data_IF_564667304675
#
_entry.id   IF_564667304675
#
_cell.length_a   1.000
_cell.length_b   1.000
_cell.length_c   1.000
_cell.angle_alpha   90.00
_cell.angle_beta   90.00
_cell.angle_gamma   90.00
#
_symmetry.space_group_name_H-M   'P 1'
#
loop_
_entity.id
_entity.type
_entity.pdbx_description
1 polymer ?
#
# COMPACT_ATOMS: atom_id res chain seq x y z
N UNK A 1 5.19 1.68 60.60
CA UNK A 1 4.52 1.30 59.30
C UNK A 1 4.31 2.73 58.87
N UNK A 2 5.16 2.71 57.51
CA UNK A 2 5.97 4.15 56.71
C UNK A 2 4.50 3.86 55.47
N UNK A 3 3.75 4.34 54.54
CA UNK A 3 2.36 4.51 53.87
C UNK A 3 3.09 4.08 52.77
N UNK A 4 2.31 3.33 52.50
CA UNK A 4 1.90 2.39 50.59
C UNK A 4 2.10 3.07 49.81
N UNK A 5 3.49 3.71 49.38
CA UNK A 5 3.32 4.06 47.64
C UNK A 5 3.01 2.79 46.29
N UNK A 6 1.96 2.90 45.82
CA UNK A 6 1.34 2.44 44.96
C UNK A 6 0.74 3.77 43.37
N UNK A 7 2.02 4.13 43.20
CA UNK A 7 1.88 4.66 41.86
C UNK A 7 3.18 4.63 41.27
N UNK A 8 2.80 3.94 39.65
CA UNK A 8 3.67 3.99 38.61
C UNK A 8 4.28 2.95 38.36
N UNK A 9 4.04 1.61 38.15
CA UNK A 9 4.55 0.92 37.02
C UNK A 9 3.76 0.88 35.93
N UNK A 10 3.49 1.56 35.25
CA UNK A 10 2.70 1.47 33.54
C UNK A 10 3.60 1.27 32.30
N UNK A 11 4.18 0.05 31.83
CA UNK A 11 4.96 -0.29 30.78
C UNK A 11 5.19 1.07 30.03
N UNK A 12 6.41 1.17 30.22
CA UNK A 12 7.30 1.66 29.05
C UNK A 12 7.83 -0.12 28.04
N UNK A 13 6.88 -0.05 27.20
CA UNK A 13 7.18 -0.82 25.99
C UNK A 13 8.35 -0.10 25.10
N UNK A 14 9.27 -1.05 24.82
CA UNK A 14 10.90 0.12 24.79
C UNK A 14 10.14 0.01 23.08
N UNK A 15 10.17 1.37 22.95
CA UNK A 15 9.99 2.07 21.66
C UNK A 15 11.46 1.46 20.80
N UNK A 16 11.46 0.59 20.05
CA UNK A 16 12.09 0.08 18.96
C UNK A 16 13.38 1.25 18.74
N UNK A 17 14.57 0.46 18.63
CA UNK A 17 16.05 1.18 18.69
C UNK A 17 15.98 1.85 17.00
N UNK A 18 15.46 3.11 17.08
CA UNK A 18 15.51 3.79 16.14
C UNK A 18 16.80 4.12 15.85
N UNK A 19 17.68 3.53 14.79
CA UNK A 19 19.22 4.21 14.12
C UNK A 19 19.11 5.50 13.84
N UNK A 20 19.27 6.60 14.42
CA UNK A 20 19.73 8.25 14.18
C UNK A 20 20.87 7.90 13.23
N UNK A 21 20.62 8.21 11.65
CA UNK A 21 21.52 8.36 10.96
C UNK A 21 22.19 9.55 11.03
N UNK A 22 22.67 9.87 12.31
CA UNK A 22 23.36 11.53 12.16
C UNK A 22 23.89 11.93 11.28
N UNK A 23 24.35 11.15 10.11
CA UNK A 23 25.51 11.52 9.22
C UNK A 23 24.99 11.36 7.94
N UNK A 24 23.77 11.42 7.38
CA UNK A 24 23.69 11.74 5.88
C UNK A 24 24.01 13.24 5.48
N UNK A 25 25.02 12.97 4.99
CA UNK A 25 25.69 14.62 5.03
C UNK A 25 25.16 15.46 3.48
N UNK A 26 24.73 16.29 4.02
CA UNK A 26 23.92 17.86 3.14
C UNK A 26 24.00 17.28 1.53
N UNK A 27 25.68 16.76 1.25
CA UNK A 27 25.46 17.02 -0.27
C UNK A 27 24.69 15.49 -0.22
N UNK A 28 24.59 13.97 0.42
CA UNK A 28 23.83 12.81 0.07
C UNK A 28 22.34 13.17 -0.12
N UNK A 29 21.70 14.09 0.77
CA UNK A 29 20.70 14.38 0.19
C UNK A 29 19.98 15.31 -0.53
N UNK A 30 20.75 15.02 -1.45
CA UNK A 30 20.61 15.84 -3.00
C UNK A 30 20.09 17.50 -3.12
N UNK A 31 20.47 18.42 -1.48
CA UNK A 31 20.39 19.66 -1.09
C UNK A 31 19.18 19.30 -0.70
N UNK A 32 17.90 18.37 -0.09
CA UNK A 32 16.54 18.81 0.62
C UNK A 32 16.98 18.21 2.26
N UNK A 33 16.27 18.23 2.97
CA UNK A 33 15.45 18.04 4.31
C UNK A 33 16.66 18.67 5.51
N UNK A 34 17.14 19.92 5.16
CA UNK A 34 18.28 20.43 5.65
C UNK A 34 17.22 20.93 7.12
N UNK A 35 18.05 20.55 8.61
CA UNK A 35 17.61 20.65 9.95
C UNK A 35 16.57 19.18 10.38
N UNK A 36 16.62 18.12 9.05
CA UNK A 36 15.80 16.86 9.59
C UNK A 36 16.78 15.88 10.07
N UNK A 37 15.98 15.13 11.21
CA UNK A 37 16.59 14.06 11.54
C UNK A 37 16.76 12.65 10.69
N UNK A 38 17.35 12.12 10.09
CA UNK A 38 16.96 10.90 9.43
C UNK A 38 16.75 9.79 10.62
N UNK A 39 16.11 8.48 10.62
CA UNK A 39 15.47 7.69 11.13
C UNK A 39 15.31 6.03 10.20
N UNK A 40 16.33 4.94 10.66
CA UNK A 40 16.09 3.85 9.95
C UNK A 40 15.15 2.95 11.06
N UNK A 41 14.13 2.40 11.00
CA UNK A 41 13.75 0.99 11.54
C UNK A 41 14.20 -0.01 12.30
N UNK A 42 14.62 -0.31 13.07
CA UNK A 42 15.29 -2.27 13.42
C UNK A 42 14.13 -2.98 13.23
N UNK A 43 13.37 -2.91 12.80
CA UNK A 43 12.62 -3.90 12.48
C UNK A 43 11.73 -4.29 11.22
N UNK A 44 12.94 -3.46 10.38
CA UNK A 44 13.03 -3.26 8.86
C UNK A 44 12.68 -4.85 7.79
N UNK A 45 13.08 -5.80 8.68
CA UNK A 45 12.52 -7.34 7.99
C UNK A 45 11.05 -7.46 8.07
N UNK A 46 9.99 -6.94 8.84
CA UNK A 46 8.96 -6.79 9.30
C UNK A 46 8.20 -6.03 7.74
N UNK A 47 8.79 -4.82 7.87
CA UNK A 47 8.44 -3.86 6.59
C UNK A 47 8.74 -5.15 5.18
N UNK A 48 9.82 -5.73 5.21
CA UNK A 48 9.64 -6.48 4.15
C UNK A 48 9.21 -7.34 3.54
N UNK A 49 8.81 -7.95 5.01
CA UNK A 49 8.21 -9.14 4.36
C UNK A 49 6.59 -8.68 4.54
N UNK A 50 5.39 -7.42 4.64
CA UNK A 50 4.49 -6.83 4.51
C UNK A 50 4.42 -6.65 2.98
N UNK A 51 5.45 -6.04 2.43
CA UNK A 51 5.33 -5.83 1.25
C UNK A 51 5.91 -6.68 -0.17
N UNK A 52 6.61 -7.61 0.64
CA UNK A 52 6.43 -9.01 -0.04
C UNK A 52 5.15 -9.98 -0.19
N UNK A 53 4.69 -9.88 1.17
CA UNK A 53 3.02 -11.02 1.20
C UNK A 53 2.03 -9.58 0.44
N UNK A 54 2.05 -8.28 0.03
CA UNK A 54 1.06 -7.77 -0.39
C UNK A 54 1.06 -8.03 -2.42
N UNK A 55 2.64 -8.36 -2.61
CA UNK A 55 3.07 -8.67 -3.55
C UNK A 55 2.54 -9.99 -4.67
N UNK A 56 2.80 -10.67 -3.60
CA UNK A 56 2.50 -12.19 -3.42
C UNK A 56 0.45 -12.34 -3.73
N UNK A 57 0.31 -11.94 -2.60
CA UNK A 57 -1.45 -11.52 -2.90
C UNK A 57 -1.78 -10.84 -3.82
N UNK A 58 -1.46 -9.61 -4.65
CA UNK A 58 -1.59 -9.06 -5.97
C UNK A 58 -1.47 -10.20 -7.12
N UNK A 59 0.12 -10.79 -7.24
CA UNK A 59 -0.46 -11.69 -8.38
C UNK A 59 -1.25 -12.83 -8.12
N UNK A 60 -1.69 -13.54 -7.06
CA UNK A 60 -2.48 -14.21 -6.68
C UNK A 60 -3.91 -14.07 -6.86
N UNK A 61 -4.25 -12.59 -6.45
CA UNK A 61 -5.40 -12.44 -6.52
C UNK A 61 -6.02 -11.76 -7.75
N UNK A 62 -5.18 -10.70 -8.32
CA UNK A 62 -5.35 -9.93 -9.38
C UNK A 62 -4.57 -10.61 -10.70
N UNK A 63 -3.50 -10.94 -10.55
CA UNK A 63 -2.95 -12.01 -12.01
C UNK A 63 -1.72 -10.67 -12.18
N UNK A 64 -0.98 -11.29 -13.41
CA UNK A 64 0.23 -10.52 -13.82
C UNK A 64 -0.10 -9.01 -13.73
N UNK A 65 -0.01 -7.90 -13.01
CA UNK A 65 0.13 -6.87 -13.08
C UNK A 65 1.79 -6.65 -13.33
N UNK A 66 2.30 -5.34 -13.65
CA UNK A 66 3.76 -5.21 -13.89
C UNK A 66 4.95 -5.95 -12.29
N UNK A 67 4.77 -7.26 -12.23
CA UNK A 67 5.44 -7.65 -11.02
C UNK A 67 6.99 -7.41 -11.34
N UNK A 68 7.60 -6.26 -11.34
CA UNK A 68 8.73 -5.76 -12.33
C UNK A 68 8.67 -4.08 -11.54
N UNK A 69 7.72 -3.92 -11.21
CA UNK A 69 6.95 -2.23 -11.09
C UNK A 69 7.80 -2.43 -9.12
N UNK A 70 8.23 -1.34 -8.66
CA UNK A 70 8.91 -1.94 -7.15
C UNK A 70 7.59 -0.92 -6.35
N UNK A 71 6.99 -1.25 -5.58
CA UNK A 71 5.91 -0.97 -4.25
C UNK A 71 7.35 0.56 -3.52
N UNK A 72 7.26 0.09 -2.29
CA UNK A 72 8.27 0.57 -1.16
C UNK A 72 9.52 -0.08 -0.88
N UNK A 73 10.11 -1.50 -1.29
CA UNK A 73 11.10 -1.45 -1.05
C UNK A 73 12.37 -0.79 -1.94
N UNK A 74 13.60 -1.01 -1.24
CA UNK A 74 14.82 -0.34 -1.68
C UNK A 74 16.21 -0.83 -1.02
N UNK A 75 16.80 -1.88 -1.66
CA UNK A 75 17.54 -2.40 -0.85
C UNK A 75 19.02 -1.89 -0.43
N UNK A 76 19.14 -0.14 -1.35
CA UNK A 76 19.89 0.14 -1.21
C UNK A 76 20.05 1.05 0.07
N UNK A 77 19.00 1.81 0.12
CA UNK A 77 18.91 3.36 1.08
C UNK A 77 17.85 2.04 2.54
N UNK A 78 16.82 1.14 2.19
CA UNK A 78 16.21 0.65 3.28
C UNK A 78 14.94 1.02 2.56
N UNK A 79 13.47 -0.13 3.50
CA UNK A 79 12.38 0.46 2.77
C UNK A 79 12.03 1.34 3.24
N UNK A 80 10.76 1.46 2.29
CA UNK A 80 9.97 2.77 2.48
C UNK A 80 9.77 2.88 4.26
N UNK A 81 8.65 2.06 4.43
CA UNK A 81 8.07 1.89 5.63
C UNK A 81 8.78 2.34 6.92
N UNK A 82 10.55 1.99 6.61
CA UNK A 82 11.49 1.57 7.65
C UNK A 82 11.70 3.06 7.93
N UNK A 83 12.10 3.60 6.36
CA UNK A 83 12.95 5.29 6.72
C UNK A 83 11.30 6.16 6.80
N UNK A 84 10.50 6.06 6.59
CA UNK A 84 9.81 6.82 6.47
C UNK A 84 8.93 7.11 7.74
N UNK A 85 8.17 5.91 8.34
CA UNK A 85 7.49 4.95 9.24
C UNK A 85 8.33 4.57 10.70
N UNK A 86 9.88 5.50 11.14
CA UNK A 86 10.50 4.60 11.73
C UNK A 86 10.27 4.45 13.56
N UNK A 87 9.32 5.41 14.16
CA UNK A 87 8.54 4.97 15.13
C UNK A 87 7.29 4.19 15.18
N UNK A 88 6.89 3.36 14.02
CA UNK A 88 5.84 2.50 14.15
C UNK A 88 6.36 1.43 15.33
N UNK A 89 5.75 0.96 15.62
CA UNK A 89 5.82 -0.12 16.30
C UNK A 89 5.68 -1.65 15.92
N UNK A 90 7.23 -2.35 16.11
CA UNK A 90 7.26 -2.97 15.67
C UNK A 90 6.55 -4.80 15.05
N UNK A 91 5.08 -4.84 15.73
CA UNK A 91 3.74 -5.52 15.88
C UNK A 91 3.02 -4.97 14.74
N UNK A 92 3.21 -3.76 14.38
CA UNK A 92 2.61 -2.59 13.41
C UNK A 92 2.99 -2.71 11.92
N UNK A 93 4.25 -2.98 11.83
CA UNK A 93 5.23 -2.33 10.73
C UNK A 93 4.34 -3.59 9.90
N UNK A 94 4.47 -4.92 9.89
CA UNK A 94 4.19 -5.64 8.57
C UNK A 94 3.07 -5.30 8.29
N UNK A 95 1.61 -4.96 8.79
CA UNK A 95 0.65 -4.58 8.47
C UNK A 95 0.79 -3.10 7.78
N UNK A 96 1.07 -2.07 8.42
CA UNK A 96 1.34 -0.70 7.72
C UNK A 96 2.39 -0.86 6.73
N UNK A 97 3.42 -1.81 6.05
CA UNK A 97 3.76 -1.77 4.70
C UNK A 97 3.02 -2.80 4.07
N UNK A 98 2.43 -3.66 4.08
CA UNK A 98 1.60 -4.53 3.04
C UNK A 98 0.59 -3.58 3.28
N UNK A 99 -0.18 -2.77 3.40
CA UNK A 99 -1.18 -1.53 2.98
C UNK A 99 -0.49 -0.38 2.63
N UNK A 100 0.54 -0.16 2.90
CA UNK A 100 1.24 0.96 1.65
C UNK A 100 1.54 0.39 -0.35
N UNK A 101 2.44 -0.95 0.52
CA UNK A 101 2.34 -2.00 -0.69
C UNK A 101 1.21 -1.51 -1.99
N UNK A 102 0.00 -2.25 -1.39
CA UNK A 102 -1.44 -2.02 -1.76
C UNK A 102 -1.22 -0.70 -2.69
N UNK A 103 -1.19 0.28 -1.67
CA UNK A 103 -1.96 1.44 -2.37
C UNK A 103 -0.63 1.89 -3.57
N UNK A 104 0.70 1.79 -3.57
CA UNK A 104 1.63 1.67 -4.60
C UNK A 104 1.76 1.08 -5.80
N UNK A 105 0.78 -0.44 -5.81
CA UNK A 105 0.45 -1.02 -6.50
C UNK A 105 -0.94 -0.88 -7.48
N UNK A 106 -1.94 -0.05 -6.65
CA UNK A 106 -2.74 0.06 -7.10
C UNK A 106 -2.89 1.90 -7.93
N UNK A 107 -1.32 3.01 -7.30
CA UNK A 107 -1.24 4.04 -8.38
C UNK A 107 -1.11 3.32 -9.81
N UNK A 108 -0.16 2.20 -10.23
CA UNK A 108 0.31 2.22 -11.20
C UNK A 108 -0.82 1.58 -12.07
N UNK A 109 -1.71 0.95 -11.40
CA UNK A 109 -3.05 0.92 -12.22
C UNK A 109 -4.01 1.90 -12.70
N UNK A 110 -4.41 1.64 -14.07
CA UNK A 110 -5.47 2.34 -14.36
C UNK A 110 -6.82 2.53 -13.64
N UNK A 111 -7.35 3.03 -12.70
CA UNK A 111 -8.60 2.85 -12.01
C UNK A 111 -9.69 2.70 -13.19
N UNK A 112 -9.97 2.04 -13.28
CA UNK A 112 -11.20 1.80 -14.25
C UNK A 112 -12.93 2.33 -13.67
N UNK A 113 -13.40 3.20 -14.25
CA UNK A 113 -14.19 3.87 -14.06
C UNK A 113 -15.11 3.32 -12.97
N UNK A 114 -15.13 4.14 -11.50
CA UNK A 114 -16.58 3.13 -10.50
C UNK A 114 -17.77 3.56 -11.02
N UNK A 115 -18.14 2.33 -12.28
CA UNK A 115 -19.74 2.80 -13.19
C UNK A 115 -20.56 1.89 -11.92
N UNK A 116 -21.56 2.34 -11.99
CA UNK A 116 -22.95 1.88 -11.30
C UNK A 116 -23.19 0.70 -9.90
N UNK A 117 -23.34 1.84 -8.99
CA UNK A 117 -24.37 1.36 -7.90
C UNK A 117 -25.43 1.39 -8.55
N UNK A 118 -26.45 0.43 -9.60
CA UNK A 118 -27.44 0.54 -10.41
C UNK A 118 -28.57 -0.68 -8.90
N UNK A 119 -28.84 0.04 -8.14
CA UNK A 119 -30.55 -0.87 -7.75
C UNK A 119 -30.13 -1.77 -8.47
N UNK A 120 -30.89 -2.86 -8.08
CA UNK A 120 -31.26 -4.25 -8.80
C UNK A 120 -32.74 -3.82 -8.80
N UNK A 121 -33.71 -3.36 -10.43
CA UNK A 121 -34.59 -3.85 -10.61
C UNK A 121 -35.42 -5.34 -10.62
N UNK A 122 -36.39 -5.47 -10.03
CA UNK A 122 -36.79 -7.20 -9.34
C UNK A 122 -36.99 -8.10 -10.93
N UNK A 123 -36.89 -9.36 -10.70
CA UNK A 123 -36.82 -10.30 -11.64
C UNK A 123 -38.46 -10.14 -12.09
N UNK A 124 -38.29 -10.53 -13.66
CA UNK A 124 -39.54 -10.76 -14.56
C UNK A 124 -38.65 -11.76 -15.58
N UNK A 125 -38.91 -12.85 -15.72
CA UNK A 125 -39.27 -13.98 -16.58
C UNK A 125 -40.34 -13.43 -17.99
N UNK A 126 -39.41 -14.10 -18.87
CA UNK A 126 -40.22 -14.28 -19.90
C UNK A 126 -39.16 -15.27 -20.88
N UNK A 127 -39.99 -16.03 -21.11
CA UNK A 127 -39.49 -17.41 -22.44
C UNK A 127 -40.41 -16.70 -23.59
N UNK A 128 -39.82 -16.76 -24.22
CA UNK A 128 -40.46 -17.53 -26.09
C UNK A 128 -39.50 -17.41 -27.03
N UNK A 129 -39.51 -18.72 -27.56
CA UNK A 129 -39.25 -18.86 -29.07
C UNK A 129 -39.88 -18.33 -30.11
N UNK A 130 -39.50 -18.79 -31.17
CA UNK A 130 -39.72 -18.83 -33.13
C UNK A 130 -38.63 -18.56 -33.64
N UNK A 131 -38.20 -19.20 -34.49
CA UNK A 131 -37.96 -20.10 -36.05
C UNK A 131 -38.48 -18.90 -37.16
N UNK A 132 -37.44 -18.97 -38.40
CA UNK A 132 -37.61 -19.91 -39.34
C UNK A 132 -36.43 -19.00 -40.43
N UNK A 133 -35.84 -19.95 -41.31
CA UNK A 133 -34.94 -20.02 -41.97
C UNK A 133 -35.45 -19.60 -43.60
N UNK A 134 -35.17 -19.76 -44.78
CA UNK A 134 -33.43 -19.63 -45.44
C UNK A 134 -33.71 -19.15 -47.16
N UNK A 135 -32.43 -18.50 -47.72
CA UNK A 135 -32.64 -18.49 -49.06
C UNK A 135 -30.69 -18.89 -49.97
N UNK A 136 -30.82 -19.84 -50.45
CA UNK A 136 -29.41 -20.26 -51.16
C UNK A 136 -29.90 -20.72 -52.26
N UNK A 137 -29.65 -20.92 -53.55
CA UNK A 137 -27.95 -21.15 -54.38
C UNK A 137 -27.57 -20.51 -55.33
N UNK A 138 -25.95 -20.45 -55.76
CA UNK A 138 -25.57 -20.83 -56.82
C UNK A 138 -23.79 -21.06 -57.03
N UNK A 139 -23.40 -21.79 -57.49
CA UNK A 139 -21.99 -21.98 -58.15
C UNK A 139 -21.76 -22.75 -58.97
N UNK A 140 -20.36 -22.76 -59.69
CA UNK A 140 -19.82 -23.71 -59.93
C UNK A 140 -17.82 -23.66 -59.93
N UNK A 141 -17.41 -24.65 -59.46
CA UNK A 141 -15.97 -24.85 -58.76
C UNK A 141 -15.46 -25.29 -60.72
N UNK A 142 -13.80 -25.66 -60.31
CA UNK A 142 -12.97 -27.04 -59.51
C UNK A 142 -11.61 -26.76 -59.57
N UNK A 143 -11.05 -27.29 -58.50
CA UNK A 143 -9.77 -28.71 -58.64
C UNK A 143 -9.21 -28.45 -57.28
N UNK A 144 -8.72 -29.49 -56.26
CA UNK A 144 -8.89 -31.23 -56.68
C UNK A 144 -7.29 -31.40 -55.90
N UNK A 145 -7.55 -32.50 -54.42
CA UNK A 145 -6.99 -33.56 -54.77
C UNK A 145 -6.89 -33.75 -52.92
N UNK A 146 -7.39 -34.74 -52.52
CA UNK A 146 -7.15 -35.80 -51.72
C UNK A 146 -7.32 -37.54 -52.07
N UNK A 147 -6.61 -38.15 -51.21
CA UNK A 147 -7.04 -38.90 -50.03
C UNK A 147 -6.44 -39.68 -49.28
N UNK A 148 -6.31 -40.39 -48.32
CA UNK A 148 -6.83 -41.91 -47.39
C UNK A 148 -6.68 -40.76 -46.21
N UNK A 149 -7.39 -41.82 -44.78
CA UNK A 149 -8.71 -42.58 -44.99
C UNK A 149 -8.81 -42.74 -43.45
N UNK A 150 -10.18 -42.42 -43.19
CA UNK A 150 -10.62 -42.79 -41.25
C UNK A 150 -10.98 -44.16 -41.74
N UNK A 151 -11.11 -44.53 -40.33
CA UNK A 151 -12.38 -45.80 -39.97
C UNK A 151 -12.94 -45.38 -38.69
N UNK A 152 -14.40 -44.67 -38.88
CA UNK A 152 -15.62 -44.85 -37.83
C UNK A 152 -15.75 -45.78 -37.44
N UNK A 153 -16.23 -46.59 -35.78
CA UNK A 153 -17.42 -46.63 -35.44
C UNK A 153 -17.14 -46.72 -33.92
N UNK A 154 -18.17 -46.80 -32.79
CA UNK A 154 -19.66 -46.08 -32.50
C UNK A 154 -19.46 -45.88 -30.91
N UNK A 155 -20.09 -45.28 -30.34
CA UNK A 155 -20.91 -45.25 -28.90
C UNK A 155 -19.43 -45.24 -27.90
N UNK A 156 -19.12 -44.25 -27.15
CA UNK A 156 -18.52 -44.08 -26.00
C UNK A 156 -18.00 -43.07 -25.46
N UNK A 157 -19.06 -42.31 -24.58
CA UNK A 157 -18.36 -41.06 -23.84
C UNK A 157 -16.69 -41.26 -23.82
N UNK A 158 -15.90 -39.95 -23.92
CA UNK A 158 -14.94 -39.49 -23.90
C UNK A 158 -14.61 -38.53 -22.85
N UNK A 159 -14.42 -39.50 -21.28
CA UNK A 159 -14.04 -38.35 -20.57
C UNK A 159 -12.67 -37.91 -20.49
N UNK A 160 -12.37 -36.37 -19.92
CA UNK A 160 -11.39 -35.63 -20.21
C UNK A 160 -10.53 -35.80 -19.32
N UNK A 161 -9.53 -36.17 -19.50
CA UNK A 161 -7.73 -37.02 -19.11
C UNK A 161 -7.99 -36.32 -17.83
N UNK A 162 -7.27 -36.56 -16.81
CA UNK A 162 -7.09 -35.69 -15.66
C UNK A 162 -5.70 -34.51 -15.54
N UNK A 163 -5.03 -34.01 -16.57
CA UNK A 163 -3.34 -33.51 -16.99
C UNK A 163 -3.81 -32.49 -17.76
N UNK A 164 -4.53 -31.31 -17.59
CA UNK A 164 -4.63 -30.18 -17.72
C UNK A 164 -4.56 -29.37 -16.58
N UNK A 165 -3.78 -28.90 -16.18
CA UNK A 165 -3.58 -28.18 -14.85
C UNK A 165 -3.65 -26.54 -15.91
N UNK A 166 -5.54 -26.35 -15.70
CA UNK A 166 -5.46 -24.94 -16.26
C UNK A 166 -5.60 -24.14 -15.43
N UNK A 167 -3.92 -23.16 -15.75
CA UNK A 167 -4.33 -21.79 -15.01
C UNK A 167 -5.58 -21.35 -15.07
N UNK A 168 -5.66 -21.08 -13.68
CA UNK A 168 -6.42 -20.64 -12.61
C UNK A 168 -7.82 -19.43 -13.82
N UNK A 169 -8.94 -19.95 -14.03
CA UNK A 169 -9.83 -18.77 -14.33
C UNK A 169 -9.42 -17.24 -13.94
N UNK A 170 -9.39 -16.53 -15.07
CA UNK A 170 -9.11 -14.78 -14.52
C UNK A 170 -9.68 -14.40 -13.76
N UNK A 171 -9.18 -14.61 -12.01
CA UNK A 171 -10.10 -13.58 -11.52
C UNK A 171 -10.58 -11.90 -11.90
N UNK A 172 -11.67 -11.62 -12.27
CA UNK A 172 -11.79 -10.31 -12.44
C UNK A 172 -11.01 -9.08 -11.27
N UNK A 173 -10.06 -8.52 -11.98
CA UNK A 173 -9.69 -7.24 -11.27
C UNK A 173 -10.04 -6.76 -10.53
N UNK A 174 -11.32 -5.93 -10.41
CA UNK A 174 -12.03 -5.86 -9.42
C UNK A 174 -12.12 -5.96 -8.40
N UNK A 175 -12.96 -7.95 -8.11
CA UNK A 175 -13.10 -8.83 -7.36
C UNK A 175 -11.49 -9.57 -6.45
N UNK A 176 -10.68 -8.82 -7.50
CA UNK A 176 -9.38 -9.08 -6.29
C UNK A 176 -8.75 -7.81 -6.12
N UNK A 177 -8.90 -6.74 -6.21
CA UNK A 177 -8.64 -5.34 -5.45
C UNK A 177 -9.71 -5.62 -4.45
N UNK A 178 -10.67 -6.00 -4.43
CA UNK A 178 -12.02 -5.92 -3.46
C UNK A 178 -11.50 -6.67 -2.48
N UNK A 179 -10.76 -7.99 -2.82
CA UNK A 179 -10.32 -9.07 -1.62
C UNK A 179 -9.32 -8.60 -0.54
N UNK A 180 -8.36 -7.94 -1.64
CA UNK A 180 -6.66 -7.07 -1.08
C UNK A 180 -7.54 -5.87 0.11
N UNK A 181 -8.33 -5.16 -0.15
CA UNK A 181 -8.92 -4.28 0.47
C UNK A 181 -9.36 -4.91 1.64
N UNK A 182 -10.46 -5.80 1.54
CA UNK A 182 -11.60 -6.35 2.70
C UNK A 182 -10.47 -7.07 3.67
N UNK A 183 -9.52 -7.62 3.07
CA UNK A 183 -8.29 -8.19 4.06
C UNK A 183 -7.75 -7.09 4.95
N UNK A 184 -7.12 -6.32 4.68
CA UNK A 184 -6.30 -4.83 4.78
C UNK A 184 -7.26 -4.46 5.68
N UNK A 185 -8.65 -4.11 5.33
CA UNK A 185 -9.75 -3.18 6.32
C UNK A 185 -9.89 -4.37 7.71
N UNK A 186 -10.04 -5.17 7.64
CA UNK A 186 -10.19 -6.66 8.48
C UNK A 186 -9.11 -6.39 9.45
N UNK A 187 -7.81 -6.29 9.45
CA UNK A 187 -7.00 -6.39 9.88
C UNK A 187 -6.25 -5.29 10.75
N UNK A 188 -6.58 -4.45 9.96
CA UNK A 188 -7.07 -2.65 10.44
C UNK A 188 -7.60 -2.25 11.24
N UNK A 189 -8.77 -2.64 11.88
CA UNK A 189 -9.67 -2.97 12.39
C UNK A 189 -9.72 -3.41 13.47
N UNK A 190 -9.39 -5.02 13.39
CA UNK A 190 -9.24 -5.45 14.74
C UNK A 190 -7.98 -5.34 15.52
N UNK A 191 -6.82 -4.53 15.23
CA UNK A 191 -6.02 -4.04 15.59
C UNK A 191 -6.33 -2.70 16.03
N UNK A 192 -6.48 -1.65 15.91
CA UNK A 192 -6.87 -0.38 16.26
C UNK A 192 -7.70 0.26 15.69
N UNK A 193 -9.31 0.14 16.04
CA UNK A 193 -10.14 0.79 15.60
C UNK A 193 -10.30 2.02 15.13
N UNK A 194 -9.91 3.14 16.28
CA UNK A 194 -9.91 4.36 16.13
C UNK A 194 -9.05 4.80 15.04
N UNK A 195 -7.75 4.50 15.11
CA UNK A 195 -7.07 4.89 14.20
C UNK A 195 -6.84 4.09 12.65
N UNK A 196 -7.65 2.80 12.77
CA UNK A 196 -8.19 2.38 11.25
C UNK A 196 -9.75 3.27 10.63
N UNK A 197 -10.28 3.67 11.13
CA UNK A 197 -11.25 4.71 10.30
C UNK A 197 -10.94 5.69 9.87
N UNK A 198 -9.76 6.23 10.22
CA UNK A 198 -9.20 7.25 10.14
C UNK A 198 -8.13 7.17 8.74
N UNK A 199 -7.59 6.16 8.72
CA UNK A 199 -6.94 5.46 7.24
C UNK A 199 -8.35 5.83 6.42
N UNK A 200 -9.19 4.63 6.21
CA UNK A 200 -10.16 4.09 5.60
C UNK A 200 -11.31 5.76 5.19
N UNK A 201 -11.06 6.95 6.19
CA UNK A 201 -11.63 7.72 5.70
C UNK A 201 -10.69 8.64 4.63
N UNK A 202 -9.23 8.72 4.29
CA UNK A 202 -8.06 9.41 4.50
C UNK A 202 -8.23 8.73 2.95
N UNK A 203 -7.83 7.66 3.31
CA UNK A 203 -7.88 7.07 1.73
C UNK A 203 -9.33 6.72 0.57
N UNK A 204 -10.54 6.78 1.29
CA UNK A 204 -11.56 7.04 0.26
C UNK A 204 -11.55 8.64 0.29
N UNK A 205 -11.10 9.41 0.60
CA UNK A 205 -10.82 11.18 0.23
C UNK A 205 -9.68 11.11 -1.06
N UNK A 206 -8.48 9.96 -1.19
CA UNK A 206 -7.12 10.39 -1.92
C UNK A 206 -7.87 9.59 -3.23
N UNK A 207 -8.45 8.41 -3.33
CA UNK A 207 -9.19 7.55 -4.35
C UNK A 207 -10.40 8.59 -5.05
N UNK A 208 -11.09 9.16 -4.02
CA UNK A 208 -12.48 10.22 -4.88
C UNK A 208 -11.78 11.15 -5.87
N UNK A 209 -10.50 11.75 -5.10
CA UNK A 209 -9.33 13.10 -5.56
C UNK A 209 -9.05 12.52 -6.84
N UNK A 210 -8.12 11.39 -6.90
CA UNK A 210 -7.16 10.89 -7.89
C UNK A 210 -7.79 10.62 -9.46
N UNK A 211 -9.36 10.00 -9.09
CA UNK A 211 -10.13 10.10 -10.16
C UNK A 211 -11.29 11.14 -10.63
N UNK A 212 -11.36 12.40 -10.10
CA UNK A 212 -12.27 13.45 -10.27
C UNK A 212 -11.56 14.43 -10.92
N UNK A 213 -10.04 14.34 -10.74
CA UNK A 213 -8.73 15.67 -11.36
C UNK A 213 -8.22 15.89 -11.75
N UNK A 214 -7.82 14.19 -12.61
CA UNK A 214 -6.84 13.78 -13.65
C UNK A 214 -6.21 15.21 -14.70
N UNK A 215 -7.85 15.89 -15.06
CA UNK A 215 -7.69 16.58 -16.34
C UNK A 215 -7.63 17.81 -15.97
N UNK A 216 -7.85 18.59 -14.39
CA UNK A 216 -7.42 19.55 -14.22
C UNK A 216 -6.28 20.38 -14.87
N UNK A 217 -6.72 22.14 -15.18
CA UNK A 217 -5.36 22.84 -15.38
C UNK A 217 -5.03 23.67 -14.07
N UNK A 218 -3.93 23.78 -13.68
CA UNK A 218 -3.28 24.44 -12.53
C UNK A 218 -2.38 25.47 -13.00
N UNK A 219 -3.02 26.24 -12.36
CA UNK A 219 -2.57 28.28 -12.94
C UNK A 219 -1.20 28.51 -12.15
N UNK A 220 -1.14 27.76 -10.76
CA UNK A 220 0.06 27.94 -9.98
C UNK A 220 0.37 26.84 -8.79
N UNK A 221 1.48 27.05 -8.58
CA UNK A 221 2.09 25.80 -7.22
C UNK A 221 0.94 25.96 -5.78
N UNK A 222 0.31 27.11 -5.42
CA UNK A 222 -0.60 26.88 -4.49
C UNK A 222 -1.78 26.09 -4.69
N UNK A 223 -2.62 26.37 -6.11
CA UNK A 223 -3.41 25.88 -6.65
C UNK A 223 -3.10 24.35 -6.73
N UNK A 224 -2.07 24.10 -7.67
CA UNK A 224 -1.34 22.56 -7.60
C UNK A 224 -1.24 21.90 -6.30
N UNK A 225 -1.13 22.58 -5.02
CA UNK A 225 -0.38 21.72 -3.93
C UNK A 225 -1.99 21.53 -3.46
N UNK A 226 -3.21 22.25 -3.64
CA UNK A 226 -4.34 22.03 -2.15
C UNK A 226 -5.00 20.66 -3.46
N UNK A 227 -4.41 20.28 -4.28
CA UNK A 227 -5.27 19.15 -5.21
C UNK A 227 -4.18 17.78 -4.87
N UNK A 228 -2.71 18.21 -4.92
CA UNK A 228 -1.74 17.22 -5.28
C UNK A 228 -1.35 16.56 -3.88
N UNK A 229 -1.95 17.40 -2.47
CA UNK A 229 -1.29 16.91 -0.93
C UNK A 229 -2.12 15.84 -0.87
N UNK A 230 -3.21 15.80 -1.25
CA UNK A 230 -4.30 14.83 -1.24
C UNK A 230 -4.28 13.47 -2.13
N UNK A 231 -4.06 13.92 -3.39
CA UNK A 231 -3.60 12.53 -4.76
C UNK A 231 -2.53 11.80 -4.47
N UNK A 232 -1.26 12.37 -4.02
CA UNK A 232 0.00 12.06 -3.25
C UNK A 232 -0.92 10.72 -2.34
N UNK A 233 -1.71 11.31 -1.46
CA UNK A 233 -1.64 10.54 0.17
C UNK A 233 -0.98 10.68 1.03
N UNK A 234 -0.66 11.92 1.06
CA UNK A 234 0.21 12.57 2.43
C UNK A 234 -0.78 12.40 3.76
N UNK A 235 -1.91 12.76 3.78
CA UNK A 235 -3.05 12.73 4.88
C UNK A 235 -3.01 11.20 4.99
N UNK A 236 -3.04 10.38 3.81
CA UNK A 236 -3.00 8.51 4.13
C UNK A 236 -1.97 8.27 4.64
N UNK A 237 -0.84 9.14 4.64
CA UNK A 237 0.08 8.47 5.01
C UNK A 237 0.38 8.53 6.57
N UNK A 238 -0.02 10.26 7.35
CA UNK A 238 -0.16 10.62 8.17
C UNK A 238 -1.24 9.65 8.59
N UNK A 239 -2.20 9.19 8.61
CA UNK A 239 -3.27 8.06 9.60
C UNK A 239 -2.44 7.08 9.50
N UNK A 240 -1.83 6.66 8.63
CA UNK A 240 -1.12 5.04 8.16
C UNK A 240 -0.28 5.40 9.78
N UNK A 241 0.78 6.56 9.63
CA UNK A 241 1.85 7.02 11.07
C UNK A 241 0.87 6.74 12.20
N UNK A 242 -0.15 7.15 12.36
CA UNK A 242 -0.53 7.32 13.90
C UNK A 242 -0.97 5.94 14.19
N UNK A 243 -1.84 5.07 13.42
CA UNK A 243 -2.15 4.09 13.31
C UNK A 243 -0.68 2.90 13.67
N UNK A 244 0.25 3.02 13.09
CA UNK A 244 1.92 2.66 13.54
C UNK A 244 2.37 3.02 14.95
N UNK A 245 2.46 3.97 15.40
CA UNK A 245 2.33 4.15 16.57
C UNK A 245 1.41 4.48 17.36
N UNK A 246 0.35 4.20 17.51
CA UNK A 246 -0.70 4.06 17.67
C UNK A 246 -1.51 4.92 18.89
N UNK A 247 -1.29 6.18 18.22
CA UNK A 247 -0.92 7.49 18.25
C UNK A 247 -2.16 8.19 18.45
N UNK A 248 -3.62 8.67 19.50
CA UNK A 248 -4.51 9.13 19.27
C UNK A 248 -4.15 10.96 19.11
N UNK A 249 -4.13 11.58 18.70
CA UNK A 249 -4.10 12.67 18.58
C UNK A 249 -5.27 13.65 20.05
N UNK A 250 -5.01 14.54 20.84
CA UNK A 250 -6.05 15.05 21.15
C UNK A 250 -7.04 16.03 20.38
N UNK A 251 -8.05 16.73 21.27
CA UNK A 251 -9.30 17.10 20.67
C UNK A 251 -8.16 18.77 20.10
N UNK A 252 -8.06 18.91 19.10
CA UNK A 252 -8.02 20.26 18.72
C UNK A 252 -8.68 20.58 17.20
N UNK A 253 -8.63 22.12 17.16
CA UNK A 253 -9.02 22.76 15.66
C UNK A 253 -8.35 22.26 14.41
N UNK A 254 -8.57 21.47 13.51
CA UNK A 254 -8.46 20.88 12.76
C UNK A 254 -8.02 22.27 11.15
N UNK A 255 -8.16 23.02 11.63
CA UNK A 255 -7.74 24.51 10.48
C UNK A 255 -6.05 24.82 11.08
N UNK A 256 -6.45 25.14 12.85
CA UNK A 256 -5.36 25.87 13.19
C UNK A 256 -4.17 24.25 12.86
N UNK A 257 -4.34 22.80 12.92
CA UNK A 257 -3.58 22.04 12.52
C UNK A 257 -2.82 21.54 11.43
N UNK A 258 -4.19 21.94 10.31
CA UNK A 258 -3.95 21.50 8.88
C UNK A 258 -2.70 23.23 8.69
N UNK A 259 -2.45 24.01 9.15
CA UNK A 259 -2.22 25.00 8.71
C UNK A 259 -0.30 25.07 9.28
N UNK A 260 -0.17 24.11 10.49
CA UNK A 260 0.96 23.57 10.64
C UNK A 260 1.29 22.32 9.87
N UNK A 261 0.67 21.42 9.32
CA UNK A 261 0.96 20.38 9.05
C UNK A 261 1.13 20.43 7.23
N UNK A 262 -0.04 21.23 6.80
CA UNK A 262 0.15 21.65 5.11
C UNK A 262 1.61 21.64 4.61
N UNK A 263 2.48 22.95 5.41
CA UNK A 263 3.93 22.31 4.32
C UNK A 263 4.77 21.55 4.48
N UNK A 264 4.40 20.40 5.63
CA UNK A 264 4.80 18.94 5.78
C UNK A 264 4.36 18.07 4.60
N UNK A 265 2.99 18.62 3.98
CA UNK A 265 2.40 17.70 3.30
C UNK A 265 3.30 18.06 1.53
N UNK A 266 3.32 19.52 1.24
CA UNK A 266 3.53 20.18 0.44
C UNK A 266 4.97 19.60 0.22
N UNK A 267 5.65 19.47 1.46
CA UNK A 267 7.33 18.85 0.64
C UNK A 267 7.42 17.57 0.34
N UNK A 268 5.98 16.73 1.18
CA UNK A 268 6.39 15.71 0.64
C UNK A 268 5.95 15.27 -1.03
N UNK A 269 4.97 16.12 -1.39
CA UNK A 269 4.37 16.02 -2.80
C UNK A 269 5.15 16.88 -3.68
N UNK A 270 6.16 17.70 -3.20
CA UNK A 270 6.88 17.88 -4.33
C UNK A 270 8.53 17.50 -4.05
N UNK A 271 8.80 16.63 -3.37
CA UNK A 271 9.84 15.81 -3.42
C UNK A 271 9.64 14.18 -4.24
N UNK A 272 8.50 13.88 -3.95
CA UNK A 272 7.96 13.07 -5.02
C UNK A 272 8.06 13.26 -6.41
N UNK A 273 7.22 14.45 -6.50
CA UNK A 273 7.42 15.24 -7.67
C UNK A 273 8.80 15.39 -8.37
N UNK A 274 9.83 15.51 -7.68
CA UNK A 274 10.88 15.73 -8.18
C UNK A 274 11.86 14.52 -8.37
N UNK A 275 11.84 13.93 -7.56
CA UNK A 275 12.02 12.58 -7.88
C UNK A 275 11.83 11.54 -8.63
N UNK A 276 10.64 11.29 -9.08
CA UNK A 276 9.67 10.38 -9.77
C UNK A 276 9.40 11.39 -11.57
N UNK A 277 9.84 12.35 -11.65
CA UNK A 277 9.67 12.91 -12.86
C UNK A 277 10.11 12.63 -13.52
N UNK A 278 11.26 11.41 -14.15
CA UNK A 278 12.21 10.85 -15.21
C UNK A 278 11.58 9.78 -15.62
N UNK A 279 10.84 8.95 -14.42
CA UNK A 279 9.56 7.87 -14.49
C UNK A 279 8.62 8.86 -15.61
N UNK A 280 7.90 9.00 -14.20
CA UNK A 280 6.51 9.70 -15.19
C UNK A 280 6.58 10.51 -16.29
N UNK A 281 7.52 11.30 -16.62
CA UNK A 281 7.78 11.68 -17.87
C UNK A 281 8.12 10.89 -19.06
N UNK A 282 8.80 9.52 -18.91
CA UNK A 282 8.74 8.88 -19.82
C UNK A 282 7.62 7.91 -19.96
N UNK A 283 6.83 7.07 -18.91
CA UNK A 283 5.42 6.56 -18.99
C UNK A 283 4.38 7.63 -19.71
N UNK A 284 4.83 9.23 -19.91
CA UNK A 284 3.85 10.06 -20.36
C UNK A 284 4.04 9.64 -21.94
N UNK A 285 5.55 10.03 -22.16
CA UNK A 285 6.19 9.76 -23.56
C UNK A 285 5.52 8.60 -24.18
N UNK A 286 5.66 7.47 -23.38
CA UNK A 286 5.41 5.84 -23.95
C UNK A 286 4.17 5.94 -24.13
N UNK A 287 3.00 6.26 -23.57
CA UNK A 287 1.77 5.56 -23.36
C UNK A 287 1.34 5.59 -24.84
N UNK A 288 0.56 4.80 -24.93
CA UNK A 288 -0.09 5.00 -25.96
C UNK A 288 -1.56 6.11 -26.10
N UNK A 289 -1.40 6.69 -27.23
CA UNK A 289 -2.32 8.16 -27.58
C UNK A 289 -3.62 8.41 -27.68
N UNK A 290 -3.93 8.13 -25.83
CA UNK A 290 -5.46 8.45 -25.89
C UNK A 290 -5.40 9.73 -25.67
N UNK A 291 -6.17 10.87 -26.54
CA UNK A 291 -6.26 11.77 -27.14
C UNK A 291 -5.12 12.83 -25.96
N UNK A 292 -4.27 12.95 -27.33
CA UNK A 292 -3.15 14.38 -26.30
C UNK A 292 -4.19 16.14 -26.07
N UNK A 293 -5.12 15.64 -26.12
CA UNK A 293 -5.84 17.03 -25.16
C UNK A 293 -6.38 16.51 -24.10
N UNK A 294 -6.50 14.90 -23.64
CA UNK A 294 -6.95 14.84 -22.13
C UNK A 294 -5.96 14.45 -21.75
N UNK A 295 -4.91 14.17 -21.80
CA UNK A 295 -3.28 13.39 -21.02
C UNK A 295 -2.94 14.79 -20.66
N UNK A 296 -2.76 14.73 -19.55
CA UNK A 296 -2.07 15.69 -18.74
C UNK A 296 -0.82 14.98 -17.54
N UNK A 297 0.47 15.23 -17.66
CA UNK A 297 1.46 15.08 -16.76
C UNK A 297 0.84 15.95 -15.50
N UNK A 298 0.68 15.02 -14.35
CA UNK A 298 0.32 15.61 -12.81
C UNK A 298 1.78 15.90 -12.15
N UNK A 299 2.61 16.74 -12.30
CA UNK A 299 3.63 16.61 -11.55
C UNK A 299 4.30 18.02 -11.52
N UNK A 300 5.07 18.98 -11.16
CA UNK A 300 5.01 20.38 -10.31
C UNK A 300 6.00 20.76 -11.24
N UNK A 301 6.90 20.08 -11.67
CA UNK A 301 8.41 19.82 -12.56
C UNK A 301 7.84 20.45 -14.11
N UNK A 302 6.77 19.54 -14.47
CA UNK A 302 6.10 20.00 -15.53
C UNK A 302 5.26 20.95 -15.42
N UNK A 303 4.59 20.94 -14.14
CA UNK A 303 4.10 22.56 -14.27
C UNK A 303 4.98 23.73 -14.32
N UNK A 304 5.78 23.47 -13.77
CA UNK A 304 6.77 24.57 -13.72
C UNK A 304 7.64 25.22 -14.91
N UNK A 305 7.99 24.18 -15.97
CA UNK A 305 8.06 24.33 -17.40
C UNK A 305 7.36 24.79 -18.24
N UNK A 306 5.92 24.67 -17.83
CA UNK A 306 4.95 25.15 -18.52
C UNK A 306 4.55 26.43 -18.00
N UNK A 307 4.80 26.49 -17.05
CA UNK A 307 3.89 28.62 -16.41
C UNK A 307 5.18 29.55 -16.65
N UNK A 308 6.46 29.19 -16.81
CA UNK A 308 7.71 29.61 -16.80
C UNK A 308 8.39 29.73 -17.70
N UNK A 309 8.24 28.90 -18.70
CA UNK A 309 8.77 28.54 -20.20
C UNK A 309 10.58 28.64 -19.73
N UNK A 310 10.77 27.54 -18.91
CA UNK A 310 12.03 26.88 -18.80
C UNK A 310 12.68 25.78 -18.86
N UNK A 311 13.50 25.31 -19.42
CA UNK A 311 13.91 23.95 -18.99
C UNK A 311 14.28 23.17 -17.76
N UNK A 312 13.91 21.77 -18.35
CA UNK A 312 13.69 20.55 -17.30
C UNK A 312 14.59 20.92 -15.85
N UNK A 313 16.05 21.25 -16.17
CA UNK A 313 17.33 21.47 -15.12
C UNK A 313 16.68 22.67 -14.01
N UNK A 314 15.93 23.67 -14.48
CA UNK A 314 15.54 25.28 -13.81
C UNK A 314 14.26 24.20 -13.17
N UNK A 315 13.20 24.25 -14.08
CA UNK A 315 11.79 23.36 -13.33
C UNK A 315 12.19 22.55 -12.16
N UNK A 316 13.34 21.54 -12.17
CA UNK A 316 13.68 20.89 -11.09
C UNK A 316 14.29 21.71 -9.87
N UNK A 317 14.82 22.75 -10.25
CA UNK A 317 15.60 23.72 -9.11
C UNK A 317 14.68 24.52 -8.40
N UNK A 318 13.44 24.79 -9.35
CA UNK A 318 12.23 26.06 -8.52
C UNK A 318 11.95 24.78 -7.23
N UNK A 319 11.59 23.61 -7.98
CA UNK A 319 10.66 22.35 -6.97
C UNK A 319 11.24 22.42 -6.20
N UNK A 320 13.14 22.17 -5.98
CA UNK A 320 13.57 21.57 -4.93
C UNK A 320 13.52 23.00 -4.12
N UNK A 321 13.50 24.10 -4.33
CA UNK A 321 13.16 25.23 -3.94
C UNK A 321 12.31 25.33 -2.86
N UNK A 322 10.72 25.61 -3.47
CA UNK A 322 9.43 25.75 -2.97
C UNK A 322 9.91 24.08 -1.84
N UNK A 323 10.04 23.39 -2.28
CA UNK A 323 10.21 22.06 -1.48
C UNK A 323 10.80 22.09 -0.54
N UNK A 324 11.77 22.74 -0.16
CA UNK A 324 13.44 23.48 0.96
C UNK A 324 12.49 24.36 1.64
N UNK A 325 11.52 25.37 0.75
CA UNK A 325 10.87 25.99 1.69
C UNK A 325 9.61 25.86 2.80
N UNK A 326 8.78 25.34 1.59
CA UNK A 326 7.93 24.57 2.94
C UNK A 326 8.72 23.75 4.17
N UNK A 327 9.49 22.85 3.94
CA UNK A 327 10.18 21.84 4.71
C UNK A 327 10.62 22.59 5.67
N UNK A 328 11.36 23.83 5.72
CA UNK A 328 11.76 24.74 6.63
C UNK A 328 10.92 25.60 7.42
N UNK A 329 9.34 25.87 6.59
CA UNK A 329 8.35 26.42 7.38
C UNK A 329 7.71 25.60 8.49
N UNK A 330 7.78 24.18 8.15
CA UNK A 330 6.89 23.04 9.07
C UNK A 330 7.87 23.18 9.76
N UNK A 331 9.04 22.92 9.91
CA UNK A 331 9.61 23.10 11.38
C UNK A 331 9.69 24.25 12.20
N UNK A 332 10.02 25.46 11.37
CA UNK A 332 9.17 26.82 12.14
C UNK A 332 7.38 26.73 13.13
N UNK A 333 6.83 26.58 12.22
CA UNK A 333 5.45 26.16 12.42
C UNK A 333 5.09 24.91 13.79
N UNK A 334 5.86 23.82 13.81
CA UNK A 334 5.74 23.05 14.54
C UNK A 334 5.89 23.05 16.02
N UNK A 335 7.23 23.97 15.80
CA UNK A 335 8.10 24.10 17.05
C UNK A 335 7.31 25.37 17.63
N UNK A 336 6.64 26.23 16.82
CA UNK A 336 5.42 27.16 17.58
C UNK A 336 4.61 26.67 18.18
N UNK A 337 3.82 25.60 17.31
CA UNK A 337 2.47 24.89 17.94
C UNK A 337 3.13 23.99 19.31
N UNK A 338 4.44 23.48 19.21
CA UNK A 338 4.49 23.25 20.37
C UNK A 338 4.91 24.06 21.67
N UNK A 339 5.34 25.01 21.37
CA UNK A 339 6.18 26.02 22.43
C UNK A 339 4.61 27.04 22.98
N UNK A 340 3.77 26.96 21.85
CA UNK A 340 2.48 27.98 22.64
C UNK A 340 1.00 26.28 23.24
N UNK A 341 1.41 25.10 22.82
CA UNK A 341 0.77 24.44 23.43
C UNK A 341 0.38 24.73 25.19
N UNK A 342 -0.45 25.34 25.46
CA UNK A 342 -0.84 25.12 26.79
C UNK A 342 -1.48 23.69 27.59
N UNK A 343 -1.35 22.94 27.86
CA UNK A 343 -1.72 21.37 28.01
C UNK A 343 -1.23 20.56 29.25
N UNK A 344 -1.50 19.25 29.79
CA UNK A 344 -1.18 18.75 30.88
C UNK A 344 0.35 18.19 29.89
N UNK A 345 1.38 17.64 30.51
CA UNK A 345 2.69 16.82 30.41
C UNK A 345 2.02 16.18 29.24
N UNK A 346 1.24 15.19 29.12
CA UNK A 346 0.50 13.97 28.74
C UNK A 346 0.06 14.39 27.56
N UNK A 347 -0.32 15.48 27.21
CA UNK A 347 -0.79 15.93 25.82
C UNK A 347 0.22 16.78 24.59
N UNK A 348 1.06 16.91 25.86
CA UNK A 348 2.76 18.09 25.02
C UNK A 348 3.25 16.88 24.44
N UNK A 349 3.66 15.40 25.19
CA UNK A 349 4.22 14.46 24.52
C UNK A 349 3.48 13.63 23.22
N UNK A 350 1.81 13.45 23.16
CA UNK A 350 1.42 13.06 22.22
C UNK A 350 1.75 14.16 21.05
N UNK A 351 1.89 15.72 21.18
CA UNK A 351 2.00 16.30 19.97
C UNK A 351 3.22 16.30 19.66
N UNK A 352 4.90 16.18 20.66
CA UNK A 352 6.27 15.61 20.29
C UNK A 352 6.35 15.08 19.56
N UNK A 353 5.59 13.73 19.71
CA UNK A 353 5.69 12.41 19.09
C UNK A 353 5.31 12.14 17.78
N UNK A 354 3.78 13.02 17.50
CA UNK A 354 3.15 13.51 16.26
C UNK A 354 4.24 14.45 15.21
N UNK A 355 4.64 15.21 15.57
CA UNK A 355 5.45 16.22 14.97
C UNK A 355 6.62 15.87 14.48
N UNK A 356 7.50 15.08 15.83
CA UNK A 356 8.48 14.06 15.44
C UNK A 356 8.18 12.82 13.81
N UNK A 357 7.19 11.81 14.13
CA UNK A 357 6.55 11.23 12.79
C UNK A 357 6.81 12.10 11.34
N UNK A 358 5.82 13.16 11.32
CA UNK A 358 5.96 13.68 10.40
C UNK A 358 7.54 14.70 9.97
N UNK A 359 8.41 14.76 11.01
CA UNK A 359 9.75 15.49 10.24
C UNK A 359 10.40 14.00 9.61
N UNK A 360 10.10 12.79 10.50
CA UNK A 360 10.93 11.74 9.86
C UNK A 360 10.11 10.92 8.61
N UNK A 361 9.03 11.14 8.28
CA UNK A 361 8.78 11.32 7.01
C UNK A 361 9.14 12.12 5.96
N UNK A 362 9.64 13.07 6.08
CA UNK A 362 10.09 14.28 5.32
C UNK A 362 11.68 13.88 4.57
N UNK A 363 12.46 13.31 5.98
CA UNK A 363 13.80 13.21 5.83
C UNK A 363 13.66 11.20 5.14
N UNK A 364 13.01 10.35 5.62
CA UNK A 364 12.95 9.24 5.03
C UNK A 364 12.14 9.16 3.53
N UNK A 365 11.47 10.18 3.55
CA UNK A 365 10.94 9.71 2.09
C UNK A 365 11.95 10.82 0.74
N UNK A 366 12.66 11.39 0.98
CA UNK A 366 14.17 12.02 0.34
C UNK A 366 14.83 11.11 0.27
N UNK A 367 15.61 10.21 1.45
CA UNK A 367 16.41 9.66 1.16
C UNK A 367 16.23 7.66 0.38
N UNK A 368 14.99 7.74 0.86
CA UNK A 368 14.25 6.58 0.07
C UNK A 368 14.35 6.77 -1.38
N UNK A 369 13.78 7.73 -1.74
CA UNK A 369 13.71 8.19 -3.19
C UNK A 369 15.05 8.56 -3.57
N UNK A 370 16.12 9.10 -3.43
CA UNK A 370 17.45 8.83 -4.34
C UNK A 370 18.02 7.85 -5.15
N UNK A 371 17.45 6.30 -4.78
CA UNK A 371 17.78 5.46 -5.29
C UNK A 371 16.47 4.41 -5.03
N UNK A 372 15.51 4.21 -4.76
CA UNK A 372 14.63 3.33 -4.81
C UNK A 372 14.42 2.91 -6.31
N UNK A 373 14.14 1.29 -6.19
CA UNK A 373 14.29 0.77 -8.03
C UNK A 373 13.01 1.36 -8.63
N UNK A 374 12.00 1.76 -7.44
CA UNK A 374 10.64 2.57 -7.86
C UNK A 374 10.84 3.86 -9.01
N UNK A 375 11.73 4.36 -8.88
CA UNK A 375 12.28 5.78 -9.46
C UNK A 375 13.21 5.81 -10.55
N UNK A 376 14.09 4.71 -10.03
CA UNK A 376 15.55 4.43 -10.97
C UNK A 376 15.69 3.12 -11.50
N UNK A 377 15.61 3.09 -12.49
CA UNK A 377 15.50 2.01 -13.51
C UNK A 377 16.87 0.91 -13.28
N UNK A 378 18.01 1.73 -13.09
CA UNK A 378 19.10 1.02 -13.31
C UNK A 378 19.26 0.09 -11.85
N UNK A 379 18.55 0.29 -11.00
CA UNK A 379 18.85 -0.29 -9.91
C UNK A 379 17.90 -1.57 -9.88
N UNK A 380 16.92 -1.95 -10.90
CA UNK A 380 15.55 -2.77 -10.71
C UNK A 380 16.76 -4.35 -11.85
N UNK A 381 17.75 -4.54 -11.53
CA UNK A 381 18.32 -5.65 -11.36
C UNK A 381 17.94 -6.81 -10.60
N UNK A 382 17.60 -5.71 -9.05
CA UNK A 382 17.46 -6.61 -7.82
C UNK A 382 16.02 -7.24 -7.83
N UNK A 383 16.07 -8.55 -7.56
CA UNK A 383 14.21 -9.56 -7.66
C UNK A 383 14.52 -8.14 -6.14
N UNK A 384 12.98 -7.95 -5.95
CA UNK A 384 12.60 -7.23 -4.68
C UNK A 384 12.06 -8.23 -3.53
N UNK A 385 11.80 -9.73 -3.68
CA UNK A 385 11.28 -10.88 -3.43
C UNK A 385 12.67 -11.32 -2.87
N UNK A 386 13.67 -11.76 -3.03
CA UNK A 386 15.03 -11.96 -3.18
C UNK A 386 15.44 -12.56 -1.89
N UNK A 387 15.19 -13.60 -1.66
CA UNK A 387 16.05 -13.90 0.41
C UNK A 387 14.49 -13.70 1.16
N UNK A 388 13.57 -13.19 0.95
CA UNK A 388 12.40 -12.58 1.66
C UNK A 388 11.67 -14.08 1.52
N UNK A 389 11.38 -14.92 0.44
CA UNK A 389 11.06 -16.33 0.43
C UNK A 389 11.24 -17.45 1.35
N UNK A 390 12.47 -17.33 1.88
CA UNK A 390 12.52 -18.53 2.16
C UNK A 390 12.55 -17.83 4.09
N UNK A 391 12.54 -16.55 4.48
CA UNK A 391 12.02 -16.36 5.65
C UNK A 391 10.43 -16.61 6.39
N UNK A 392 9.64 -16.53 5.26
CA UNK A 392 8.17 -16.14 5.04
C UNK A 392 8.17 -17.74 5.07
N UNK A 393 8.36 -18.88 4.02
CA UNK A 393 7.95 -20.03 4.02
C UNK A 393 8.84 -20.86 5.36
N UNK A 394 9.60 -20.35 6.01
CA UNK A 394 10.00 -20.91 7.37
C UNK A 394 8.78 -20.57 8.63
N UNK A 395 8.66 -19.32 8.49
CA UNK A 395 7.54 -18.75 9.59
C UNK A 395 6.27 -19.42 9.03
N UNK A 396 5.88 -19.61 7.84
CA UNK A 396 5.01 -20.41 7.55
C UNK A 396 4.95 -22.25 8.16
N UNK A 397 5.96 -22.79 7.74
CA UNK A 397 6.44 -23.60 7.94
C UNK A 397 6.69 -23.92 9.66
N UNK A 398 6.92 -22.98 10.18
CA UNK A 398 6.80 -22.94 11.78
C UNK A 398 5.30 -22.89 12.56
N UNK A 399 4.54 -22.12 11.69
CA UNK A 399 3.42 -21.91 12.12
C UNK A 399 2.41 -23.20 12.17
N UNK A 400 2.62 -23.74 10.70
CA UNK A 400 2.02 -25.10 10.55
C UNK A 400 2.28 -26.53 11.35
N UNK A 401 3.72 -25.91 11.69
CA UNK A 401 4.00 -27.11 12.76
C UNK A 401 3.49 -27.21 14.06
N UNK A 402 3.84 -25.73 14.43
CA UNK A 402 2.95 -26.07 15.99
C UNK A 402 0.96 -25.68 16.11
N UNK A 403 0.67 -25.36 14.77
CA UNK A 403 -0.26 -25.78 14.69
C UNK A 403 -1.20 -27.51 14.91
N UNK A 404 0.13 -28.21 13.97
CA UNK A 404 -0.19 -29.48 14.26
C UNK A 404 0.23 -29.87 15.55
N UNK A 405 0.97 -29.80 16.34
CA UNK A 405 1.47 -29.51 17.82
C UNK A 405 0.00 -28.88 18.63
N UNK A 406 -0.54 -28.42 18.06
CA UNK A 406 -1.63 -28.09 18.97
C UNK A 406 -2.99 -29.37 18.87
N UNK A 407 -2.75 -29.23 17.64
CA UNK A 407 -4.04 -30.47 17.01
C UNK A 407 -3.63 -31.78 18.37
N UNK A 408 -2.21 -32.14 17.80
CA UNK A 408 -1.89 -33.60 18.47
C UNK A 408 -1.82 -33.25 20.17
N UNK A 409 -2.21 -32.53 20.24
CA UNK A 409 -2.49 -31.71 21.95
C UNK A 409 -3.49 -32.24 22.48
N UNK A 410 -4.44 -31.32 21.56
CA UNK A 410 -5.67 -31.78 21.54
C UNK A 410 -6.25 -33.28 21.70
N UNK A 411 -5.93 -33.41 20.56
CA UNK A 411 -5.93 -35.10 20.42
C UNK A 411 -5.68 -36.01 21.67
N UNK A 412 -4.70 -35.75 22.01
CA UNK A 412 -4.17 -36.10 22.90
C UNK A 412 -4.56 -35.84 24.24
N UNK A 413 -5.21 -34.88 24.90
CA UNK A 413 -5.56 -34.68 25.84
C UNK A 413 -6.99 -35.18 25.96
N UNK A 414 -7.81 -34.96 24.61
CA UNK A 414 -9.58 -35.70 24.46
C UNK A 414 -9.39 -37.18 24.85
N UNK A 415 -7.96 -37.77 23.99
CA UNK A 415 -7.80 -39.65 24.77
C UNK A 415 -7.65 -39.53 26.07
N UNK A 416 -7.16 -38.62 26.98
CA UNK A 416 -6.39 -38.93 28.30
C UNK A 416 -7.90 -38.81 29.12
N UNK A 417 -8.60 -37.59 28.68
CA UNK A 417 -10.16 -37.39 29.42
C UNK A 417 -11.13 -38.65 28.87
N UNK A 418 -11.45 -39.43 27.72
CA UNK A 418 -12.17 -40.84 27.51
C UNK A 418 -11.62 -41.87 28.37
N UNK A 419 -10.49 -42.06 28.86
CA UNK A 419 -9.62 -43.19 29.96
C UNK A 419 -10.01 -42.77 30.83
N UNK A 420 -11.11 -41.46 31.61
CA UNK A 420 -11.25 -41.56 32.97
C UNK A 420 -12.44 -41.85 33.20
N UNK A 421 -13.42 -41.89 31.95
CA UNK A 421 -14.82 -42.07 31.73
C UNK A 421 -15.40 -44.00 31.85
N UNK A 422 -14.30 -44.89 32.01
CA UNK A 422 -14.74 -46.27 31.47
C UNK A 422 -14.33 -46.98 32.71
N UNK A 423 -14.72 -46.97 33.89
CA UNK A 423 -14.70 -47.97 34.46
C UNK A 423 -16.31 -48.00 36.06
N UNK A 424 -17.27 -49.09 35.39
CA UNK A 424 -18.34 -48.85 36.09
C UNK A 424 -17.75 -50.54 36.89
N UNK A 425 -17.81 -50.10 38.20
CA UNK A 425 -17.81 -51.31 39.38
C UNK A 425 -18.59 -52.57 39.17
N UNK A 426 -17.93 -53.71 39.04
CA UNK A 426 -18.54 -55.07 38.85
C UNK A 426 -18.38 -55.57 40.38
N UNK A 427 -19.52 -55.27 41.86
CA UNK A 427 -19.46 -55.65 42.88
C UNK A 427 -19.82 -57.04 42.52
N UNK A 428 -18.99 -57.96 43.09
CA UNK A 428 -19.53 -59.70 42.86
C UNK A 428 -19.68 -59.95 44.53
N UNK A 429 -21.08 -59.93 44.90
CA UNK A 429 -21.52 -60.79 46.75
C UNK A 429 -22.53 -61.54 46.03
N UNK A 430 -22.30 -62.97 46.62
CA UNK A 430 -23.44 -63.97 47.17
C UNK A 430 -23.54 -64.74 45.55
#
# INVERSE_FOLDING_TARGET
MPPNDYFHQQDALPMAKTLLLSQYAHNEAAGFCHGYSLARHDAESEANKGGHEARQDWIKHIGCGPVGEYGGCNPADGHFCALVLPMCKPERLRLVSYLLECTFSLSLTPVDQPDKFRRLPPRHRRRRSLSCKPHTPRTPSPSMLTPLSQPTNPNGTTTPHPDAFTLGRRNDIESGRKHLQAKTMRQLLSTDKPCAERIIQTWKAMLATTLKQKSKHFFNLEEYLTFRIVDTGATFVEATMLFGMGLILPKHDKAKLDEVTRPCFASLALANDYFSFDREYAEFCCGEKRNKEESRLVNAVWLCMNWYGVAVEVAKGMVREACNGYAKEFLRRSEEFLRGCEGDRSEKDVWERYFRGLKHQVSGNVVWSLRCPRYHSDERGFDPNAGVEDAVTAEMRRGFLAGKQEEEQKESDWWQQGLEVTSPGVEVAM
#
